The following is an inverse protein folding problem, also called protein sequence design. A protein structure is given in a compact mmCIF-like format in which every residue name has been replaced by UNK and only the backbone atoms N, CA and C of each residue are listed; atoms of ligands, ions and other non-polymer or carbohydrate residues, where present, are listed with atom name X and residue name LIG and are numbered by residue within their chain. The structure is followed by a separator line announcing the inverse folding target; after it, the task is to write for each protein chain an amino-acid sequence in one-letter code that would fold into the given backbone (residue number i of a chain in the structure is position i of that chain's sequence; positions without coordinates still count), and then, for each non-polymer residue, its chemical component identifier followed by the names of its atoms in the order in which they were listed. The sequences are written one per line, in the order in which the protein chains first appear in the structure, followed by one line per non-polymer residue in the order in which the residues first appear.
data_IF_966892414979
#
_entry.id   IF_966892414979
#
_cell.length_a   1.000
_cell.length_b   1.000
_cell.length_c   1.000
_cell.angle_alpha   90.00
_cell.angle_beta   90.00
_cell.angle_gamma   90.00
#
_symmetry.space_group_name_H-M   'P 1'
#
loop_
_entity.id
_entity.type
_entity.pdbx_description
1 polymer ?
#
# COMPACT_ATOMS: atom_id res chain seq x y z
N UNK A 1 -17.06 26.08 6.73
CA UNK A 1 -16.48 25.28 6.36
C UNK A 1 -16.48 23.99 7.10
N UNK A 2 -16.28 22.65 6.23
CA UNK A 2 -16.06 21.34 6.86
C UNK A 2 -14.83 21.37 8.24
N UNK A 3 -15.62 21.14 9.24
CA UNK A 3 -14.14 20.79 9.91
C UNK A 3 -13.12 19.39 9.99
N UNK A 4 -12.09 19.53 9.31
CA UNK A 4 -11.52 18.49 8.36
C UNK A 4 -10.99 17.35 9.40
N UNK A 5 -11.26 17.58 11.01
CA UNK A 5 -10.77 16.47 12.10
C UNK A 5 -12.19 16.04 11.79
N UNK A 6 -13.46 15.89 11.38
CA UNK A 6 -14.70 15.07 11.46
C UNK A 6 -14.43 14.10 9.65
N UNK A 7 -13.30 14.15 9.10
CA UNK A 7 -13.37 13.90 7.89
C UNK A 7 -13.26 12.14 7.77
N UNK A 8 -13.85 11.44 6.83
CA UNK A 8 -13.58 10.14 7.21
C UNK A 8 -11.77 9.27 6.99
N UNK A 9 -11.77 8.25 7.72
CA UNK A 9 -10.65 7.94 7.15
C UNK A 9 -10.70 6.86 6.13
N UNK A 10 -10.18 6.91 4.87
CA UNK A 10 -9.89 6.71 4.06
C UNK A 10 -9.50 4.23 4.25
N UNK A 11 -10.79 3.96 3.89
CA UNK A 11 -10.08 2.20 4.37
C UNK A 11 -9.63 1.65 3.22
N UNK A 12 -8.15 0.91 3.21
CA UNK A 12 -7.86 0.56 3.00
C UNK A 12 -6.61 -1.36 3.40
N UNK A 13 -5.83 -1.62 2.63
CA UNK A 13 -5.00 -2.59 2.85
C UNK A 13 -3.34 -2.35 3.37
N UNK A 14 -2.46 -3.12 3.87
CA UNK A 14 -1.05 -2.74 3.74
C UNK A 14 -0.29 -4.02 3.58
N UNK A 15 0.55 -4.80 2.51
CA UNK A 15 1.06 -5.66 2.55
C UNK A 15 2.51 -5.49 2.98
N UNK A 16 2.38 -6.73 4.04
CA UNK A 16 4.24 -6.67 4.08
C UNK A 16 4.43 -7.92 3.31
N UNK A 17 5.27 -7.49 2.19
CA UNK A 17 5.33 -8.57 1.24
C UNK A 17 7.28 -9.41 1.59
N UNK A 18 7.07 -10.59 1.70
CA UNK A 18 8.60 -11.24 1.89
C UNK A 18 9.16 -12.19 0.96
N UNK A 19 10.13 -11.75 0.75
CA UNK A 19 10.73 -12.81 -0.43
C UNK A 19 11.34 -14.10 0.36
N UNK A 20 11.90 -15.16 -0.43
CA UNK A 20 12.20 -16.02 0.29
C UNK A 20 13.23 -16.27 1.26
N UNK A 21 13.99 -15.61 1.02
CA UNK A 21 15.14 -15.00 2.57
C UNK A 21 14.37 -14.25 3.82
N UNK A 22 13.22 -13.64 3.43
CA UNK A 22 12.47 -13.16 4.76
C UNK A 22 12.70 -11.82 4.61
N UNK A 23 13.25 -11.54 3.59
CA UNK A 23 13.06 -9.67 3.39
C UNK A 23 12.31 -9.05 2.87
N UNK A 24 11.77 -8.05 3.33
CA UNK A 24 10.85 -7.41 3.19
C UNK A 24 10.73 -6.14 1.97
N UNK A 25 9.93 -6.74 1.43
CA UNK A 25 9.73 -5.44 -0.17
C UNK A 25 9.19 -4.15 0.08
N UNK A 26 9.88 -3.13 -0.27
CA UNK A 26 10.34 -1.56 -0.37
C UNK A 26 10.45 -1.27 -1.33
N UNK A 27 9.43 -0.27 -1.63
CA UNK A 27 8.98 0.84 -3.00
C UNK A 27 9.56 2.05 -2.70
N UNK A 28 10.10 2.87 -3.19
CA UNK A 28 10.49 3.91 -3.17
C UNK A 28 9.57 4.97 -3.92
N UNK A 29 8.71 5.31 -3.01
CA UNK A 29 7.64 6.86 -4.26
C UNK A 29 7.92 7.96 -5.18
N UNK A 30 7.06 7.76 -6.18
CA UNK A 30 7.85 8.72 -7.74
C UNK A 30 7.77 10.25 -7.02
N UNK A 31 6.48 10.49 -6.05
CA UNK A 31 5.74 11.34 -5.44
C UNK A 31 6.71 12.66 -4.88
N UNK A 32 7.76 11.95 -4.30
CA UNK A 32 8.37 12.49 -2.87
C UNK A 32 9.74 12.88 -2.93
N UNK A 33 10.29 14.02 -3.07
CA UNK A 33 11.41 14.46 -3.47
C UNK A 33 12.40 13.88 -2.04
N UNK A 34 11.90 13.11 -1.35
CA UNK A 34 12.68 13.03 0.00
C UNK A 34 12.88 11.63 -0.17
N UNK A 35 14.05 10.77 0.16
CA UNK A 35 14.63 9.30 -0.49
C UNK A 35 13.15 8.25 0.80
N UNK A 36 11.89 8.88 0.18
CA UNK A 36 11.08 7.99 1.16
C UNK A 36 10.59 6.01 0.41
N UNK A 37 11.23 5.36 0.94
CA UNK A 37 10.29 4.16 1.17
C UNK A 37 9.32 3.99 1.58
N UNK A 38 8.40 2.36 1.53
CA UNK A 38 7.29 2.71 2.05
C UNK A 38 6.85 1.04 1.42
N UNK A 39 5.78 0.35 1.85
CA UNK A 39 5.68 -1.15 2.12
C UNK A 39 4.35 -0.59 0.96
N UNK A 40 3.98 -2.01 -0.29
CA UNK A 40 3.07 -1.46 -0.92
C UNK A 40 1.75 -1.31 -0.13
N UNK A 41 0.54 -0.73 -0.64
CA UNK A 41 -0.76 -0.11 -0.17
C UNK A 41 -1.42 0.37 -0.89
N UNK A 42 -2.81 0.16 -0.81
CA UNK A 42 -3.97 0.96 -1.52
C UNK A 42 -5.14 0.63 -1.01
N UNK A 43 -6.30 1.17 -1.54
CA UNK A 43 -7.98 1.48 -1.58
C UNK A 43 -8.38 0.12 -1.46
N UNK A 44 -9.58 -0.30 -0.94
CA UNK A 44 -10.33 -1.43 -0.92
C UNK A 44 -11.51 -0.79 -1.72
N UNK A 45 -11.56 -1.31 -2.52
CA UNK A 45 -13.12 -1.48 -3.79
C UNK A 45 -14.44 -1.74 -2.77
N UNK A 46 -15.02 -1.21 -3.36
CA UNK A 46 -16.70 -1.74 -2.95
C UNK A 46 -17.01 -3.67 -3.28
N UNK A 47 -16.77 -4.12 -2.27
CA UNK A 47 -17.19 -5.74 -2.23
C UNK A 47 -16.24 -6.21 -2.90
N UNK A 48 -15.22 -5.83 -1.84
CA UNK A 48 -13.67 -6.29 -2.41
C UNK A 48 -12.98 -7.05 -0.85
N UNK A 49 -12.53 -7.60 -0.60
CA UNK A 49 -12.66 -8.37 0.70
C UNK A 49 -10.61 -7.82 0.56
N UNK A 50 -10.71 -8.32 2.05
CA UNK A 50 -8.74 -7.30 2.30
C UNK A 50 -7.95 -8.74 1.40
N UNK A 51 -7.94 -9.68 1.15
CA UNK A 51 -6.71 -10.49 0.37
C UNK A 51 -6.94 -9.66 -1.63
N UNK A 52 -7.90 -10.02 -1.98
CA UNK A 52 -8.43 -9.25 -3.14
C UNK A 52 -7.71 -8.21 -3.11
N UNK A 53 -8.10 -7.03 -2.55
CA UNK A 53 -7.52 -5.86 -2.12
C UNK A 53 -5.61 -5.91 -2.37
N UNK A 54 -5.42 -6.60 -1.80
CA UNK A 54 -3.86 -6.64 -1.44
C UNK A 54 -3.14 -7.56 -3.18
N UNK A 55 -3.85 -8.10 -3.12
CA UNK A 55 -3.43 -9.07 -4.38
C UNK A 55 -3.28 -7.94 -5.66
N UNK A 56 -4.54 -7.12 -5.92
CA UNK A 56 -4.94 -6.35 -6.97
C UNK A 56 -3.83 -5.02 -6.42
N UNK A 57 -3.65 -4.68 -5.52
CA UNK A 57 -2.62 -3.27 -5.27
C UNK A 57 -1.22 -3.98 -5.37
N UNK A 58 -0.72 -5.10 -4.82
CA UNK A 58 0.71 -5.59 -5.58
C UNK A 58 0.62 -5.87 -7.15
N UNK A 59 0.04 -6.17 -8.08
CA UNK A 59 -0.01 -6.34 -8.96
C UNK A 59 -0.07 -4.31 -9.66
N UNK A 60 -1.12 -3.90 -9.27
CA UNK A 60 -0.92 -2.51 -9.88
C UNK A 60 0.25 -1.68 -9.55
N UNK A 61 0.73 -1.81 -8.46
CA UNK A 61 2.20 -0.79 -8.27
C UNK A 61 3.87 -1.96 -8.29
N UNK A 62 3.45 -3.30 -8.47
CA UNK A 62 4.96 -3.79 -8.29
C UNK A 62 4.70 -4.85 -9.85
N UNK A 63 3.92 -5.27 -10.55
CA UNK A 63 3.29 -6.59 -11.38
C UNK A 63 3.58 -7.51 -11.21
N UNK A 64 3.45 -8.10 -9.29
CA UNK A 64 3.68 -8.96 -8.46
C UNK A 64 2.04 -10.02 -8.56
N UNK A 65 2.17 -10.72 -8.70
CA UNK A 65 0.73 -12.26 -8.83
C UNK A 65 1.00 -12.94 -7.82
N UNK A 66 2.28 -13.85 -8.04
CA UNK A 66 2.49 -15.15 -7.43
C UNK A 66 3.14 -14.51 -6.18
N UNK A 67 1.90 -14.86 -5.59
CA UNK A 67 2.38 -14.63 -3.75
C UNK A 67 0.79 -15.23 -2.99
N UNK A 68 1.68 -15.54 -1.96
CA UNK A 68 0.76 -16.34 -1.18
C UNK A 68 0.48 -15.49 0.25
N UNK A 69 -0.70 -15.92 0.91
CA UNK A 69 -1.23 -15.38 2.18
C UNK A 69 -0.35 -16.22 3.41
N UNK A 70 0.29 -15.53 4.26
CA UNK A 70 0.95 -15.86 5.36
C UNK A 70 -0.30 -15.82 6.78
N UNK A 71 -0.32 -14.53 6.82
CA UNK A 71 -1.22 -13.81 7.86
C UNK A 71 -2.08 -12.78 7.67
N UNK A 72 -3.28 -12.86 8.07
CA UNK A 72 -4.10 -11.24 7.77
C UNK A 72 -3.78 -11.28 9.58
N UNK A 73 -3.03 -9.74 9.55
CA UNK A 73 -2.90 -8.91 11.09
C UNK A 73 -4.19 -9.03 11.76
N UNK A 74 -4.21 -8.78 13.37
CA UNK A 74 -5.59 -8.99 13.99
C UNK A 74 -5.50 -7.17 14.03
N UNK A 75 -6.94 -7.22 14.06
CA UNK A 75 -7.33 -5.18 14.64
C UNK A 75 -7.06 -4.48 12.78
N UNK A 76 -7.02 -3.12 13.59
CA UNK A 76 -7.18 -2.01 12.21
C UNK A 76 -6.00 -1.61 12.58
N UNK A 77 -5.05 -0.64 11.81
CA UNK A 77 -4.35 0.04 12.00
C UNK A 77 -4.24 1.60 11.25
N UNK A 78 -4.56 2.98 12.01
CA UNK A 78 -5.00 3.77 11.57
C UNK A 78 -3.83 5.03 11.97
N UNK A 79 -3.71 5.85 10.69
CA UNK A 79 -3.25 6.98 10.94
C UNK A 79 -3.59 8.62 10.15
N UNK A 80 -3.31 9.67 11.04
CA UNK A 80 -3.97 10.98 10.76
C UNK A 80 -2.98 11.27 9.69
N UNK A 81 -3.10 12.29 8.44
CA UNK A 81 -2.37 13.01 7.98
C UNK A 81 -1.77 14.16 8.31
N UNK A 82 -0.65 14.45 8.50
CA UNK A 82 0.34 15.80 8.74
C UNK A 82 -1.02 16.98 8.45
N UNK A 83 -1.27 18.22 9.11
CA UNK A 83 -2.39 18.63 8.98
C UNK A 83 -1.98 19.93 7.51
N UNK A 84 -0.80 19.40 7.36
CA UNK A 84 -0.49 20.98 6.08
C UNK A 84 -0.98 19.65 4.39
N UNK A 85 -0.75 18.32 4.97
CA UNK A 85 -1.80 17.61 3.16
C UNK A 85 -3.82 17.36 3.57
N UNK A 86 -3.97 18.03 4.78
CA UNK A 86 -4.96 17.89 4.48
C UNK A 86 -5.58 18.58 3.92
N UNK A 87 -7.10 18.15 2.97
CA UNK A 87 -7.19 18.49 2.08
C UNK A 87 -6.61 18.48 0.73
N UNK A 88 -5.64 18.47 0.56
CA UNK A 88 -4.54 18.07 -0.45
C UNK A 88 -5.03 17.06 -1.74
N UNK A 89 -4.80 15.65 -0.47
CA UNK A 89 -4.87 14.36 -0.97
C UNK A 89 -6.23 13.74 -0.97
N UNK A 90 -6.18 12.67 -2.20
CA UNK A 90 -7.86 12.20 -2.32
C UNK A 90 -8.96 12.83 -2.21
N UNK A 91 -8.49 14.06 -2.74
CA UNK A 91 -9.49 14.78 -3.37
C UNK A 91 -10.23 15.88 -2.18
N UNK A 92 -9.15 15.65 -1.23
CA UNK A 92 -9.60 16.17 0.19
C UNK A 92 -10.73 15.46 1.23
N UNK A 93 -10.91 14.35 0.58
CA UNK A 93 -12.10 13.46 1.03
C UNK A 93 -11.72 12.86 2.55
N UNK A 94 -10.66 12.59 3.08
CA UNK A 94 -10.06 11.96 3.91
C UNK A 94 -9.25 12.85 4.69
N UNK A 95 -8.96 12.42 6.14
CA UNK A 95 -8.25 12.87 6.87
C UNK A 95 -7.23 12.23 7.28
N UNK A 96 -7.10 10.44 6.59
CA UNK A 96 -5.99 9.63 7.01
C UNK A 96 -6.32 8.34 6.77
N UNK A 97 -5.68 7.09 6.94
CA UNK A 97 -5.70 5.95 6.65
C UNK A 97 -6.41 5.44 8.07
N UNK A 98 -7.30 4.01 7.59
CA UNK A 98 -7.59 2.98 8.41
C UNK A 98 -7.46 1.77 7.77
N UNK A 99 -6.10 0.84 7.63
CA UNK A 99 -5.90 -0.20 7.02
C UNK A 99 -5.97 -1.61 7.50
N UNK A 100 -5.94 -2.49 6.90
CA UNK A 100 -5.89 -3.89 7.27
C UNK A 100 -4.40 -4.12 6.55
N UNK A 101 -3.79 -5.17 7.52
CA UNK A 101 -2.12 -5.42 7.47
C UNK A 101 -2.40 -6.99 6.96
N UNK A 102 -1.52 -7.45 5.87
CA UNK A 102 -1.26 -8.66 5.12
C UNK A 102 0.10 -8.79 5.04
N UNK A 103 0.43 -10.12 5.60
CA UNK A 103 2.05 -10.63 5.23
C UNK A 103 1.39 -11.64 4.20
N UNK A 104 2.27 -11.77 3.13
CA UNK A 104 2.43 -11.92 2.64
C UNK A 104 3.83 -12.80 1.73
N UNK A 105 3.97 -13.83 1.14
CA UNK A 105 5.18 -14.68 0.34
C UNK A 105 5.30 -14.13 -1.07
N UNK A 106 6.76 -13.90 -1.15
CA UNK A 106 6.90 -13.55 -2.94
C UNK A 106 6.99 -15.59 -2.99
N UNK A 107 6.49 -16.01 -4.15
CA UNK A 107 6.57 -17.14 -4.72
C UNK A 107 7.27 -16.99 -6.43
N UNK A 108 7.36 -16.14 -6.98
CA UNK A 108 7.65 -15.50 -8.00
C UNK A 108 9.03 -15.24 -8.42
N UNK A 109 9.42 -15.20 -9.60
CA UNK A 109 11.32 -14.28 -9.83
C UNK A 109 11.42 -13.02 -10.08
N UNK A 110 12.27 -12.93 -9.87
CA UNK A 110 12.58 -12.05 -9.62
C UNK A 110 12.50 -10.91 -11.02
N UNK A 111 12.02 -11.27 -12.29
CA UNK A 111 11.62 -10.52 -13.29
C UNK A 111 10.24 -10.53 -13.34
N UNK A 112 9.33 -10.90 -12.45
CA UNK A 112 7.82 -10.76 -12.05
C UNK A 112 7.85 -9.55 -11.51
N UNK A 113 8.50 -8.58 -11.00
CA UNK A 113 8.46 -7.49 -10.16
C UNK A 113 8.75 -6.59 -11.40
N UNK A 114 7.92 -5.46 -11.28
CA UNK A 114 8.01 -4.11 -12.44
C UNK A 114 7.37 -3.20 -11.68
N UNK A 115 7.62 -2.48 -10.86
CA UNK A 115 7.16 -0.90 -10.49
C UNK A 115 7.49 -0.09 -11.45
N UNK A 116 7.07 -0.17 -12.74
CA UNK A 116 7.22 0.75 -14.28
C UNK A 116 5.57 0.54 -14.43
N UNK A 117 5.04 0.62 -13.68
CA UNK A 117 3.46 -0.14 -14.28
C UNK A 117 2.58 1.23 -14.94
N UNK A 118 1.26 1.02 -15.58
CA UNK A 118 0.94 1.81 -16.25
C UNK A 118 0.51 3.48 -15.14
N UNK A 119 0.16 3.33 -13.99
CA UNK A 119 -0.04 3.98 -12.99
C UNK A 119 1.17 3.69 -11.79
N UNK A 120 2.74 4.18 -12.40
CA UNK A 120 3.63 4.10 -11.31
C UNK A 120 3.48 4.47 -10.21
N UNK A 121 3.26 4.00 -8.77
CA UNK A 121 3.58 4.46 -7.60
C UNK A 121 5.27 4.64 -6.48
N UNK A 122 5.72 3.63 -7.57
CA UNK A 122 7.17 3.77 -7.24
C UNK A 122 8.21 3.30 -8.69
N UNK A 123 9.17 4.12 -8.31
CA UNK A 123 10.35 4.10 -9.25
C UNK A 123 11.60 3.43 -9.28
N UNK A 124 11.63 2.82 -7.80
CA UNK A 124 13.19 2.27 -7.39
C UNK A 124 12.02 1.37 -6.39
N UNK A 125 12.76 -0.28 -6.10
CA UNK A 125 12.25 -0.75 -4.95
C UNK A 125 14.14 -1.93 -4.25
N UNK A 126 13.79 -2.31 -3.71
CA UNK A 126 15.00 -3.46 -2.81
C UNK A 126 13.83 -3.97 -2.02
N UNK A 127 14.80 -4.99 -1.48
CA UNK A 127 14.44 -6.39 -0.43
C UNK A 127 15.46 -5.68 0.80
N UNK A 128 14.90 -5.50 2.04
CA UNK A 128 15.34 -5.32 3.36
C UNK A 128 15.38 -6.61 4.04
#
# INVERSE_FOLDING_TARGET
MKNRKELPLRIGVGIALLNHENKVFVGKRIDNPTNSWQMPQGGIDQNENFLDAAKRELEEETGIKSVKLIKELDGWFKYDLPKYLLGKLWKGKYRGQKQKWLVMKFLGKPDEINVKTKNPEFFDWKWI
#
